data_IF_197776380567
#
_entry.id   IF_197776380567
#
_cell.length_a   1.000
_cell.length_b   1.000
_cell.length_c   1.000
_cell.angle_alpha   90.00
_cell.angle_beta   90.00
_cell.angle_gamma   90.00
#
_symmetry.space_group_name_H-M   'P 1'
#
loop_
_entity.id
_entity.type
_entity.pdbx_description
1 polymer ?
#
# COMPACT_ATOMS: atom_id res chain seq x y z
N UNK A 1 -11.25 16.38 -10.28
CA UNK A 1 -10.66 16.25 -9.02
C UNK A 1 -9.62 15.69 -9.09
N UNK A 2 -8.58 15.93 -8.07
CA UNK A 2 -7.16 15.45 -8.03
C UNK A 2 -7.38 13.97 -7.24
N UNK A 3 -6.84 12.99 -8.06
CA UNK A 3 -6.54 11.88 -7.34
C UNK A 3 -5.51 11.12 -7.14
N UNK A 4 -4.87 10.89 -5.87
CA UNK A 4 -3.25 10.47 -5.41
C UNK A 4 -3.34 9.13 -5.33
N UNK A 5 -2.99 8.44 -5.30
CA UNK A 5 -2.04 6.91 -4.89
C UNK A 5 -1.12 6.81 -3.92
N UNK A 6 -1.96 6.62 -2.67
CA UNK A 6 -1.08 6.57 -1.27
C UNK A 6 -0.28 5.79 -0.77
N UNK A 7 0.83 5.46 -1.46
CA UNK A 7 1.38 4.46 -0.18
C UNK A 7 1.70 4.43 1.05
N UNK A 8 0.99 3.97 1.86
CA UNK A 8 1.51 3.93 2.99
C UNK A 8 2.27 2.49 3.75
N UNK A 9 3.88 2.95 4.36
CA UNK A 9 4.81 2.10 4.45
C UNK A 9 4.66 2.54 6.16
N UNK A 10 4.41 1.03 6.98
CA UNK A 10 4.67 0.86 8.17
C UNK A 10 5.90 0.56 8.31
N UNK A 11 6.39 1.50 9.58
CA UNK A 11 8.12 1.01 9.79
C UNK A 11 8.02 0.28 10.88
N UNK A 12 6.96 0.02 11.71
CA UNK A 12 6.80 -0.94 13.27
C UNK A 12 6.53 -2.19 12.50
N UNK A 13 6.09 -2.64 11.33
CA UNK A 13 6.04 -4.24 10.81
C UNK A 13 6.96 -4.55 9.89
N UNK A 14 8.48 -4.07 10.75
CA UNK A 14 9.75 -4.74 9.47
C UNK A 14 9.66 -6.54 9.77
N UNK A 15 9.31 -7.10 10.91
CA UNK A 15 9.62 -8.34 10.80
C UNK A 15 7.82 -8.73 11.70
N UNK A 16 6.59 -9.22 10.91
CA UNK A 16 5.72 -9.31 10.96
C UNK A 16 5.54 -10.79 11.55
N UNK A 17 4.38 -11.05 12.45
CA UNK A 17 4.63 -12.73 12.75
C UNK A 17 3.58 -13.27 11.53
N UNK A 18 3.88 -14.27 11.30
CA UNK A 18 3.33 -14.75 10.33
C UNK A 18 2.00 -16.13 10.79
N UNK A 19 1.25 -16.34 10.16
CA UNK A 19 -0.17 -16.79 11.37
C UNK A 19 -0.38 -17.99 9.71
N UNK A 20 -0.40 -18.98 10.03
CA UNK A 20 -1.29 -20.27 9.10
C UNK A 20 -2.97 -19.62 9.10
N UNK A 21 -3.49 -19.84 8.10
CA UNK A 21 -5.13 -19.81 7.87
C UNK A 21 -5.88 -20.48 6.96
N UNK A 22 -6.67 -20.90 7.14
CA UNK A 22 -7.98 -21.51 6.09
C UNK A 22 -8.53 -20.10 5.45
N UNK A 23 -8.53 -19.83 4.28
CA UNK A 23 -9.12 -19.16 3.58
C UNK A 23 -10.26 -19.07 3.13
N UNK A 24 -10.87 -18.84 3.23
CA UNK A 24 -12.56 -19.51 2.79
C UNK A 24 -13.46 -18.15 1.83
N UNK A 25 -14.00 -18.33 1.05
CA UNK A 25 -13.96 -17.53 -0.41
C UNK A 25 -15.78 -17.06 0.21
N UNK A 26 -16.50 -15.91 0.17
CA UNK A 26 -18.19 -15.53 1.29
C UNK A 26 -18.55 -14.73 -0.13
N UNK A 27 -19.97 -14.77 -0.08
CA UNK A 27 -20.70 -14.06 -1.02
C UNK A 27 -21.15 -12.76 -0.54
N UNK A 28 -21.00 -12.71 0.71
CA UNK A 28 -21.48 -11.42 1.58
C UNK A 28 -20.65 -10.60 1.22
N UNK A 29 -19.42 -10.77 1.12
CA UNK A 29 -18.35 -9.63 0.81
C UNK A 29 -17.89 -8.94 -0.44
N UNK A 30 -18.28 -7.33 -0.56
CA UNK A 30 -18.38 -6.59 -1.70
C UNK A 30 -16.74 -6.84 -2.69
N UNK A 31 -16.70 -7.34 -3.78
CA UNK A 31 -15.87 -7.01 -4.56
C UNK A 31 -16.23 -6.16 -5.83
N UNK A 32 -15.63 -5.30 -5.66
CA UNK A 32 -15.51 -3.93 -6.76
C UNK A 32 -14.72 -4.47 -7.84
N UNK A 33 -14.82 -3.40 -9.05
CA UNK A 33 -13.91 -3.01 -10.20
C UNK A 33 -12.64 -2.07 -9.37
N UNK A 34 -13.45 -0.98 -8.52
CA UNK A 34 -12.29 -0.19 -7.72
C UNK A 34 -11.18 -1.29 -6.67
N UNK A 35 -11.65 -2.16 -6.29
CA UNK A 35 -10.68 -3.35 -5.51
C UNK A 35 -9.71 -4.06 -6.36
N UNK A 36 -10.48 -4.50 -7.83
CA UNK A 36 -9.35 -5.19 -8.58
C UNK A 36 -8.58 -4.07 -9.76
N UNK A 37 -8.65 -2.88 -9.78
CA UNK A 37 -7.72 -1.71 -9.70
C UNK A 37 -6.81 -0.90 -8.65
N UNK A 38 -6.65 -1.72 -7.49
CA UNK A 38 -6.07 -1.49 -6.26
C UNK A 38 -5.99 -0.42 -5.89
N UNK A 39 -7.82 0.36 -5.82
CA UNK A 39 -7.80 1.94 -5.73
C UNK A 39 -8.42 1.85 -4.26
N UNK A 40 -9.12 0.46 -3.82
CA UNK A 40 -9.41 0.16 -2.45
C UNK A 40 -8.91 -0.83 -1.96
N UNK A 41 -9.23 -0.87 -0.65
CA UNK A 41 -9.00 -2.28 -0.38
C UNK A 41 -10.23 -2.81 0.33
N UNK A 42 -9.91 -4.55 -0.46
CA UNK A 42 -11.04 -5.38 0.09
C UNK A 42 -11.37 -5.41 1.30
N UNK A 43 -12.73 -5.50 1.91
CA UNK A 43 -12.61 -6.40 3.46
C UNK A 43 -12.65 -7.69 3.24
N UNK A 44 -12.50 -8.02 4.47
CA UNK A 44 -12.42 -9.92 5.15
C UNK A 44 -12.46 -9.67 6.46
N UNK A 45 -12.98 -11.37 6.89
CA UNK A 45 -13.78 -11.21 8.25
C UNK A 45 -12.80 -11.91 8.61
N UNK A 46 -12.28 -12.27 9.89
CA UNK A 46 -11.34 -12.89 11.10
C UNK A 46 -12.09 -12.70 12.42
N UNK A 47 -11.74 -13.48 13.01
CA UNK A 47 -11.65 -13.81 14.41
C UNK A 47 -10.83 -12.93 15.53
N UNK A 48 -11.74 -12.34 16.44
CA UNK A 48 -10.63 -11.21 16.82
C UNK A 48 -9.25 -12.09 17.48
N UNK A 49 -9.13 -12.86 17.99
CA UNK A 49 -8.23 -13.93 18.84
C UNK A 49 -6.88 -13.65 17.62
N UNK A 50 -7.08 -14.49 16.39
CA UNK A 50 -6.35 -14.20 15.32
C UNK A 50 -5.53 -12.98 14.75
N UNK A 51 -6.45 -11.78 15.40
CA UNK A 51 -6.05 -10.80 14.75
C UNK A 51 -5.10 -9.70 16.07
N UNK A 52 -5.16 -10.11 17.31
CA UNK A 52 -4.40 -9.90 17.95
C UNK A 52 -3.07 -10.85 18.34
N UNK A 53 -3.38 -11.94 17.83
CA UNK A 53 -1.98 -12.35 17.33
C UNK A 53 -1.34 -11.71 16.47
N UNK A 54 -1.58 -11.46 15.26
CA UNK A 54 -1.22 -10.94 14.20
C UNK A 54 -0.03 -9.28 15.08
N UNK A 55 -1.07 -8.73 15.61
CA UNK A 55 -0.43 -7.40 16.22
C UNK A 55 -0.90 -6.07 15.16
N UNK A 56 -1.67 -6.26 14.37
CA UNK A 56 -2.13 -5.49 13.53
C UNK A 56 -2.91 -4.68 13.78
N UNK A 57 -2.25 -3.19 14.05
CA UNK A 57 -3.63 -2.22 15.03
C UNK A 57 -4.53 -1.19 14.64
N UNK A 58 -3.92 -1.43 12.25
CA UNK A 58 -4.78 -0.58 12.05
C UNK A 58 -5.57 -1.54 10.56
N UNK A 59 -5.55 -3.00 11.41
CA UNK A 59 -6.75 -3.92 11.03
C UNK A 59 -6.33 -4.00 9.09
N UNK A 60 -4.86 -3.47 8.75
CA UNK A 60 -4.69 -4.06 7.50
C UNK A 60 -3.55 -5.50 7.74
N UNK A 61 -3.85 -6.20 7.13
CA UNK A 61 -3.00 -7.25 6.62
C UNK A 61 -3.09 -8.20 5.46
N UNK A 62 -1.58 -8.53 4.98
CA UNK A 62 -1.40 -9.23 3.58
C UNK A 62 -1.75 -10.54 4.28
N UNK A 63 -2.42 -11.21 2.63
CA UNK A 63 -2.89 -12.35 2.71
C UNK A 63 -2.13 -13.18 1.89
N UNK A 64 -0.96 -14.04 2.04
CA UNK A 64 -0.35 -14.62 0.91
C UNK A 64 -0.11 -16.18 1.07
N UNK A 65 -0.93 -16.48 -0.82
CA UNK A 65 -1.30 -18.03 -1.10
C UNK A 65 -0.19 -18.26 -2.05
N UNK A 66 0.21 -19.70 -1.68
CA UNK A 66 1.16 -19.96 -2.47
C UNK A 66 0.59 -20.51 -3.87
N UNK A 67 0.78 -20.25 -4.93
CA UNK A 67 0.21 -21.04 -6.04
C UNK A 67 1.24 -22.64 -5.98
N UNK A 68 2.74 -22.19 -6.30
CA UNK A 68 3.62 -23.59 -6.34
C UNK A 68 4.80 -22.98 -5.46
N UNK A 69 5.51 -23.46 -4.36
CA UNK A 69 6.25 -23.41 -3.74
C UNK A 69 7.74 -23.92 -4.41
N UNK A 70 7.75 -24.47 -5.46
CA UNK A 70 9.27 -24.67 -6.38
C UNK A 70 9.30 -23.92 -6.45
N UNK A 71 8.70 -22.91 -7.43
CA UNK A 71 8.66 -22.31 -8.20
C UNK A 71 8.54 -20.77 -7.86
N UNK A 72 8.63 -20.34 -6.63
CA UNK A 72 8.39 -19.25 -5.78
C UNK A 72 6.72 -18.66 -6.13
N UNK A 73 6.17 -18.93 -6.66
CA UNK A 73 4.81 -18.51 -7.63
C UNK A 73 3.69 -18.18 -6.56
N UNK A 74 3.67 -16.95 -5.62
CA UNK A 74 2.42 -16.68 -4.91
C UNK A 74 1.92 -15.41 -5.36
N UNK A 75 0.68 -15.39 -4.67
CA UNK A 75 -0.31 -14.38 -4.77
C UNK A 75 -0.63 -13.59 -3.56
N UNK A 76 -0.29 -11.97 -3.50
CA UNK A 76 -0.43 -11.37 -2.48
C UNK A 76 -1.54 -10.53 -2.64
N UNK A 77 -2.66 -10.44 -1.03
CA UNK A 77 -3.64 -9.49 -1.00
C UNK A 77 -3.73 -8.80 0.11
N UNK A 78 -3.71 -7.45 0.01
CA UNK A 78 -3.93 -6.64 1.05
C UNK A 78 -5.14 -6.76 1.18
N UNK A 79 -5.82 -7.01 2.90
CA UNK A 79 -6.91 -7.12 3.06
C UNK A 79 -7.31 -6.00 4.45
N UNK A 80 -8.49 -4.84 4.25
CA UNK A 80 -8.79 -4.65 5.83
C UNK A 80 -9.93 -5.57 6.51
N UNK A 81 -9.48 -5.69 7.93
CA UNK A 81 -10.08 -6.77 8.55
C UNK A 81 -11.30 -6.03 9.10
N UNK A 82 -11.96 -6.74 9.32
CA UNK A 82 -13.29 -6.82 10.20
C UNK A 82 -13.35 -8.03 10.85
N UNK A 83 -13.70 -7.91 12.21
CA UNK A 83 -13.32 -8.77 13.42
C UNK A 83 -14.77 -9.32 13.37
N UNK A 84 -15.03 -10.77 13.35
CA UNK A 84 -16.38 -11.09 13.20
C UNK A 84 -15.94 -12.70 14.55
N UNK A 85 -17.04 -13.12 15.70
CA UNK A 85 -17.05 -13.91 16.26
C UNK A 85 -17.25 -15.22 16.05
N UNK A 86 -17.88 -14.89 14.70
CA UNK A 86 -18.83 -16.37 14.32
C UNK A 86 -17.48 -16.80 13.20
N UNK A 87 -16.60 -16.37 13.16
CA UNK A 87 -15.69 -17.18 11.65
C UNK A 87 -14.66 -17.82 12.90
N UNK A 88 -14.14 -19.33 12.63
CA UNK A 88 -13.51 -20.13 13.37
C UNK A 88 -12.28 -19.39 13.22
N UNK A 89 -11.20 -19.24 14.64
CA UNK A 89 -10.00 -19.52 14.52
C UNK A 89 -9.33 -19.73 13.69
N UNK A 90 -8.39 -18.78 13.39
CA UNK A 90 -7.51 -20.22 11.97
C UNK A 90 -7.97 -20.10 10.64
N UNK A 91 -9.11 -19.06 10.60
CA UNK A 91 -9.72 -18.58 9.32
C UNK A 91 -9.95 -17.61 9.06
N UNK A 92 -9.70 -16.88 7.94
CA UNK A 92 -10.13 -15.69 7.34
C UNK A 92 -11.62 -15.80 6.05
N UNK A 93 -12.61 -14.97 6.21
CA UNK A 93 -13.12 -15.35 4.87
C UNK A 93 -12.57 -13.75 4.36
N UNK A 94 -13.08 -14.14 2.84
CA UNK A 94 -12.34 -13.00 1.49
C UNK A 94 -13.66 -13.11 0.96
N UNK A 95 -13.72 -12.03 -0.26
CA UNK A 95 -14.56 -12.15 -1.32
C UNK A 95 -14.69 -13.39 -1.71
N UNK A 96 -15.72 -14.41 -2.27
CA UNK A 96 -15.32 -15.11 -3.19
C UNK A 96 -14.74 -14.87 -4.42
N UNK A 97 -15.15 -13.66 -5.56
CA UNK A 97 -15.06 -13.01 -6.47
C UNK A 97 -13.38 -12.68 -6.19
N UNK A 98 -12.52 -12.52 -5.18
CA UNK A 98 -11.26 -12.46 -5.38
C UNK A 98 -10.39 -13.57 -5.15
N UNK A 99 -10.94 -14.94 -4.87
CA UNK A 99 -9.82 -16.19 -5.14
C UNK A 99 -10.43 -16.61 -6.11
N UNK A 100 -11.31 -16.23 -6.64
CA UNK A 100 -12.25 -16.89 -8.68
C UNK A 100 -11.14 -16.54 -9.36
N UNK A 101 -11.21 -14.90 -9.06
CA UNK A 101 -10.38 -14.45 -10.46
C UNK A 101 -8.58 -14.89 -10.18
N UNK A 102 -7.86 -15.18 -8.68
CA UNK A 102 -6.77 -14.91 -8.94
C UNK A 102 -5.95 -16.81 -9.07
N UNK A 103 -6.72 -17.18 -8.65
CA UNK A 103 -6.87 -18.42 -7.62
C UNK A 103 -7.65 -19.49 -8.64
N UNK A 104 -8.81 -19.26 -9.20
CA UNK A 104 -9.74 -20.22 -10.03
C UNK A 104 -10.31 -21.25 -8.76
N UNK A 105 -10.10 -21.13 -6.98
CA UNK A 105 -10.85 -21.91 -5.88
C UNK A 105 -11.62 -21.28 -5.26
N UNK A 106 -12.43 -21.83 -4.68
CA UNK A 106 -13.07 -21.26 -3.48
C UNK A 106 -12.51 -21.30 -2.33
N UNK A 107 -11.77 -22.15 -1.75
CA UNK A 107 -10.83 -22.36 -0.45
C UNK A 107 -9.58 -22.46 -0.85
N UNK A 108 -8.69 -22.04 -0.21
CA UNK A 108 -7.43 -21.96 -0.49
C UNK A 108 -6.48 -22.20 0.96
N UNK A 109 -5.09 -22.75 1.39
CA UNK A 109 -4.51 -22.23 2.63
C UNK A 109 -3.74 -21.29 2.72
N UNK A 110 -3.55 -20.32 3.46
CA UNK A 110 -2.59 -19.26 3.00
C UNK A 110 -1.73 -18.49 4.08
N UNK A 111 -1.29 -18.21 4.84
CA UNK A 111 0.22 -16.97 5.32
C UNK A 111 -0.62 -15.55 5.28
N UNK A 112 -0.95 -15.40 6.51
CA UNK A 112 -1.70 -13.96 6.98
C UNK A 112 -0.28 -13.50 7.69
N UNK A 113 -0.44 -12.08 7.28
CA UNK A 113 1.09 -11.14 8.72
C UNK A 113 0.58 -9.83 8.40
N UNK A 114 1.05 -8.78 9.06
CA UNK A 114 0.27 -6.89 9.34
C UNK A 114 0.73 -6.65 7.66
N UNK A 115 0.32 -6.12 7.18
CA UNK A 115 0.65 -5.29 5.80
C UNK A 115 1.98 -4.32 6.30
N UNK A 116 3.08 -4.82 5.89
CA UNK A 116 4.04 -3.43 5.96
C UNK A 116 4.20 -2.10 5.06
N UNK A 117 3.54 -2.54 3.74
CA UNK A 117 3.09 -1.32 3.04
C UNK A 117 1.64 -1.88 2.54
N UNK A 118 0.65 -0.43 2.27
CA UNK A 118 -0.14 -0.99 1.38
C UNK A 118 -0.57 0.77 0.82
N UNK A 119 -1.50 0.69 -0.10
CA UNK A 119 -1.67 1.56 -1.33
C UNK A 119 -3.43 1.91 -0.90
N UNK A 120 -3.65 3.27 -0.90
CA UNK A 120 -4.92 3.81 -0.78
C UNK A 120 -5.04 4.70 -1.86
N UNK A 121 -6.47 4.94 -2.65
CA UNK A 121 -6.07 5.97 -3.45
C UNK A 121 -7.19 6.87 -3.09
N UNK A 122 -6.91 8.18 -2.94
CA UNK A 122 -7.27 9.15 -2.47
C UNK A 122 -7.73 10.46 -3.13
N UNK A 123 -9.20 10.72 -2.91
CA UNK A 123 -9.96 12.06 -4.34
C UNK A 123 -10.55 12.95 -3.14
N UNK A 124 -11.15 13.54 -3.75
CA UNK A 124 -12.22 15.11 -3.52
C UNK A 124 -11.11 15.63 -2.22
N UNK A 125 -11.06 16.29 -1.22
CA UNK A 125 -11.09 16.65 -0.22
C UNK A 125 -9.97 16.85 1.02
N UNK A 126 -9.79 15.06 0.63
CA UNK A 126 -8.69 14.31 1.51
C UNK A 126 -7.46 14.84 0.18
N UNK A 127 -7.79 14.25 -0.96
CA UNK A 127 -6.20 14.72 -1.76
C UNK A 127 -5.97 16.25 -1.94
N UNK A 128 -6.90 17.43 -2.01
CA UNK A 128 -6.04 18.63 -1.54
C UNK A 128 -5.32 19.07 -0.32
N UNK A 129 -5.42 17.93 0.58
CA UNK A 129 -4.37 17.87 1.54
C UNK A 129 -3.14 17.63 1.18
N UNK A 130 -2.60 17.15 0.15
CA UNK A 130 -1.47 16.80 -0.30
C UNK A 130 -1.46 17.89 -1.32
N UNK A 131 -2.02 18.57 -2.00
CA UNK A 131 -1.53 19.49 -3.01
C UNK A 131 -0.69 20.48 -1.96
N UNK A 132 0.48 21.25 -2.63
CA UNK A 132 1.34 21.94 -2.35
C UNK A 132 2.48 21.65 -1.05
N UNK A 133 1.85 20.37 -0.31
CA UNK A 133 2.86 19.73 0.45
C UNK A 133 4.14 19.42 -0.05
N UNK A 134 5.37 19.37 0.62
CA UNK A 134 6.57 18.97 0.30
C UNK A 134 7.11 17.43 0.53
N UNK A 135 8.21 17.18 0.11
CA UNK A 135 8.92 15.94 0.96
C UNK A 135 9.92 16.38 1.86
N UNK A 136 9.31 15.62 3.28
CA UNK A 136 9.91 15.80 4.25
C UNK A 136 8.64 16.25 5.15
N UNK A 137 7.39 17.19 4.57
CA UNK A 137 5.91 17.64 5.84
C UNK A 137 5.16 16.28 5.68
N UNK A 138 4.51 16.45 6.96
CA UNK A 138 3.73 16.03 7.73
C UNK A 138 2.34 16.37 7.12
N UNK A 139 1.69 14.70 6.90
CA UNK A 139 -0.40 15.18 6.52
C UNK A 139 -0.69 14.50 7.63
N UNK A 140 -1.72 14.58 8.14
CA UNK A 140 -2.84 13.11 9.06
C UNK A 140 -3.12 12.10 8.28
N UNK A 141 -2.93 10.92 8.74
CA UNK A 141 -3.51 9.83 8.51
C UNK A 141 -4.70 9.52 8.71
N UNK A 142 -5.57 10.22 8.69
CA UNK A 142 -6.93 10.37 9.00
C UNK A 142 -7.64 10.27 7.11
N UNK A 143 -6.73 10.76 6.53
CA UNK A 143 -7.06 10.99 5.01
C UNK A 143 -7.11 9.45 4.66
N UNK A 144 -6.06 8.44 5.04
CA UNK A 144 -6.40 7.29 4.45
C UNK A 144 -6.71 5.92 5.46
N UNK A 145 -7.63 7.09 6.35
CA UNK A 145 -8.72 6.02 7.59
C UNK A 145 -7.50 5.71 8.48
N UNK A 146 -6.73 5.97 8.75
CA UNK A 146 -6.08 5.99 10.08
C UNK A 146 -5.80 6.90 10.93
N UNK A 147 -6.90 6.58 12.07
CA UNK A 147 -6.53 7.61 12.87
C UNK A 147 -5.49 7.81 14.05
N UNK A 148 -4.98 8.89 14.74
CA UNK A 148 -3.43 9.08 15.83
C UNK A 148 -3.09 9.08 15.38
N UNK A 149 -2.34 9.27 14.45
CA UNK A 149 -1.06 8.60 13.42
C UNK A 149 -0.98 9.69 12.48
N UNK A 150 -0.02 9.87 11.86
CA UNK A 150 0.60 11.10 11.11
C UNK A 150 1.57 10.74 9.72
N UNK A 151 1.15 10.89 8.51
CA UNK A 151 2.27 10.61 7.15
C UNK A 151 3.20 11.41 7.38
N UNK A 152 4.75 10.84 7.58
CA UNK A 152 5.33 11.49 6.77
C UNK A 152 5.58 11.47 5.08
N UNK A 153 5.78 12.62 4.63
CA UNK A 153 5.83 12.10 2.86
C UNK A 153 7.37 12.34 2.17
N UNK A 154 7.51 10.62 1.82
CA UNK A 154 9.03 10.28 1.14
C UNK A 154 9.30 10.63 0.09
N UNK A 155 8.52 10.82 -0.65
CA UNK A 155 8.64 11.27 -2.27
C UNK A 155 7.48 10.65 -3.10
N UNK A 156 7.59 11.25 -3.97
CA UNK A 156 5.97 10.56 -5.29
C UNK A 156 6.73 10.21 -6.53
N UNK A 157 6.10 10.04 -7.57
CA UNK A 157 6.21 10.13 -9.11
C UNK A 157 5.06 10.84 -9.53
N UNK A 158 5.12 11.46 -10.77
CA UNK A 158 4.13 12.01 -12.06
C UNK A 158 3.79 10.52 -12.65
N UNK A 159 2.76 10.74 -13.49
CA UNK A 159 1.52 9.80 -14.14
C UNK A 159 2.95 9.18 -15.27
N UNK A 160 3.69 9.65 -15.63
CA UNK A 160 4.94 9.11 -16.43
C UNK A 160 5.89 8.70 -16.06
N UNK A 161 5.74 8.27 -14.73
CA UNK A 161 6.69 7.57 -13.99
C UNK A 161 8.08 8.32 -13.48
N UNK A 162 8.11 9.63 -13.92
CA UNK A 162 9.07 10.50 -13.27
C UNK A 162 8.84 10.76 -11.90
N UNK A 163 10.48 10.28 -10.86
CA UNK A 163 10.61 10.88 -9.36
C UNK A 163 10.62 11.85 -8.77
N UNK A 164 9.84 12.15 -7.96
CA UNK A 164 10.14 13.50 -7.22
C UNK A 164 11.37 13.61 -6.58
N UNK A 165 12.20 14.64 -6.53
CA UNK A 165 13.34 14.36 -5.33
C UNK A 165 13.35 15.61 -4.75
N UNK A 166 13.72 15.43 -3.34
CA UNK A 166 13.82 16.70 -2.20
C UNK A 166 14.65 17.75 -2.34
N UNK A 167 15.98 17.60 -3.41
CA UNK A 167 16.94 18.85 -3.19
C UNK A 167 16.31 19.40 -4.65
N UNK A 168 15.46 19.05 -5.34
CA UNK A 168 14.90 20.39 -6.16
C UNK A 168 13.44 20.69 -5.78
N UNK A 169 13.86 22.38 -5.68
CA UNK A 169 12.25 23.14 -4.91
C UNK A 169 11.07 23.01 -6.07
N UNK A 170 10.32 23.65 -5.78
CA UNK A 170 8.80 23.43 -6.69
C UNK A 170 8.08 22.03 -6.96
N UNK A 171 7.54 22.34 -7.90
CA UNK A 171 6.58 21.55 -8.84
C UNK A 171 6.92 20.76 -10.02
N UNK A 172 7.84 21.81 -11.04
CA UNK A 172 8.45 21.45 -11.97
C UNK A 172 8.91 20.36 -12.43
N UNK A 173 8.90 19.80 -14.09
CA UNK A 173 9.84 18.60 -14.64
C UNK A 173 10.96 18.95 -14.94
N UNK A 174 12.64 18.65 -14.12
CA UNK A 174 13.25 19.11 -15.04
C UNK A 174 14.62 17.69 -15.51
N UNK A 175 15.18 18.52 -16.27
CA UNK A 175 16.51 17.40 -16.44
C UNK A 175 17.14 17.41 -15.85
N UNK A 176 17.83 16.45 -14.65
CA UNK A 176 18.95 16.59 -13.95
C UNK A 176 20.40 15.61 -14.13
N UNK A 177 21.49 16.20 -14.03
CA UNK A 177 23.02 14.82 -14.34
C UNK A 177 22.88 14.24 -12.60
N UNK A 178 22.06 12.80 -13.04
CA UNK A 178 22.21 12.08 -11.67
C UNK A 178 23.47 10.83 -11.70
N UNK A 179 23.74 11.02 -10.30
CA UNK A 179 25.18 9.96 -10.14
C UNK A 179 24.46 8.48 -9.46
N UNK A 180 22.94 9.08 -8.97
CA UNK A 180 22.54 7.50 -7.59
C UNK A 180 20.72 7.81 -7.72
N UNK A 181 20.17 7.22 -6.92
CA UNK A 181 18.59 7.43 -6.68
C UNK A 181 18.53 8.79 -5.95
N UNK A 182 17.40 9.15 -5.87
CA UNK A 182 15.75 8.52 -6.86
C UNK A 182 16.04 8.87 -8.68
N UNK A 183 15.68 8.09 -9.24
CA UNK A 183 15.35 8.50 -10.72
C UNK A 183 16.33 7.73 -11.47
N UNK A 184 17.61 7.79 -10.58
CA UNK A 184 18.78 6.50 -11.55
C UNK A 184 19.72 5.47 -10.48
N UNK A 185 20.00 4.44 -11.22
CA UNK A 185 20.54 3.78 -10.72
C UNK A 185 21.57 3.00 -11.41
N UNK A 186 23.10 3.47 -10.95
CA UNK A 186 24.10 3.60 -11.85
C UNK A 186 24.72 1.89 -11.66
N UNK A 187 25.18 1.50 -12.85
CA UNK A 187 25.64 0.26 -13.26
C UNK A 187 27.64 0.20 -12.80
N UNK A 188 27.79 1.03 -13.05
CA UNK A 188 29.24 1.24 -12.83
C UNK A 188 29.73 2.67 -12.17
N UNK A 189 30.99 2.35 -10.91
CA UNK A 189 30.79 3.21 -10.06
C UNK A 189 31.36 4.87 -10.91
N UNK A 190 30.72 5.75 -10.61
CA UNK A 190 31.05 6.83 -11.15
C UNK A 190 30.03 7.51 -12.75
N UNK A 191 29.48 6.16 -12.30
CA UNK A 191 28.45 6.70 -13.67
C UNK A 191 27.02 7.67 -13.98
N UNK A 192 27.36 8.59 -14.37
CA UNK A 192 26.19 9.87 -14.10
C UNK A 192 25.42 9.93 -15.59
N UNK A 193 24.10 10.13 -15.09
CA UNK A 193 23.25 10.15 -16.84
C UNK A 193 21.80 11.31 -16.67
N UNK A 194 21.69 12.19 -17.11
CA UNK A 194 20.88 13.26 -17.36
C UNK A 194 19.44 12.28 -17.63
N UNK A 195 18.90 12.55 -16.57
CA UNK A 195 17.26 12.01 -15.85
C UNK A 195 16.49 13.47 -16.03
N UNK A 196 15.05 12.66 -16.45
CA UNK A 196 13.72 13.62 -15.81
C UNK A 196 13.47 13.49 -14.54
N UNK A 197 13.43 14.55 -14.15
CA UNK A 197 12.53 14.26 -12.32
C UNK A 197 11.80 15.32 -11.79
N UNK A 198 11.36 15.58 -10.93
CA UNK A 198 9.86 16.37 -10.37
C UNK A 198 10.63 17.29 -9.30
N UNK A 199 10.38 18.56 -9.09
CA UNK A 199 10.27 18.79 -7.78
C UNK A 199 10.07 18.27 -6.95
N UNK A 200 10.36 18.32 -5.87
CA UNK A 200 9.84 18.15 -4.22
C UNK A 200 8.38 18.52 -3.95
N UNK A 201 7.18 19.42 -4.55
CA UNK A 201 6.13 20.01 -3.55
C UNK A 201 5.05 19.35 -4.71
N UNK A 202 4.61 18.65 -4.20
CA UNK A 202 3.16 17.72 -4.84
C UNK A 202 2.36 18.76 -5.76
N UNK A 203 1.78 18.43 -6.67
CA UNK A 203 1.14 18.81 -7.38
C UNK A 203 -0.56 18.25 -8.03
N UNK A 204 -1.02 18.43 -8.93
CA UNK A 204 -2.42 17.74 -9.25
C UNK A 204 -1.51 16.82 -10.74
N UNK A 205 -0.28 17.18 -11.12
CA UNK A 205 0.47 15.76 -11.73
C UNK A 205 1.03 14.88 -11.24
N UNK A 206 0.86 14.71 -10.00
CA UNK A 206 1.52 13.74 -9.89
C UNK A 206 0.58 12.48 -8.83
N UNK A 207 0.63 11.67 -9.20
CA UNK A 207 -0.05 10.08 -9.35
C UNK A 207 0.29 9.47 -8.32
N UNK A 208 1.36 8.79 -7.92
CA UNK A 208 1.39 8.60 -6.69
C UNK A 208 2.48 9.56 -5.89
N UNK A 209 1.78 9.12 -4.01
CA UNK A 209 2.80 9.44 -3.29
C UNK A 209 2.78 8.42 -2.02
N UNK A 210 3.90 8.64 -1.78
CA UNK A 210 4.89 7.78 -0.83
C UNK A 210 5.33 8.31 0.16
N UNK A 211 4.43 7.57 1.56
CA UNK A 211 4.07 8.27 3.21
C UNK A 211 4.88 6.83 3.98
N UNK A 212 5.22 7.61 4.67
CA UNK A 212 5.27 6.44 5.80
C UNK A 212 4.98 7.05 7.26
N UNK A 213 4.50 5.79 7.64
CA UNK A 213 3.51 6.53 9.37
C UNK A 213 4.45 6.60 10.48
N UNK A 214 4.00 7.71 11.16
CA UNK A 214 4.91 7.78 12.05
C UNK A 214 4.14 8.28 13.24
N UNK A 215 4.25 8.29 14.76
CA UNK A 215 3.38 8.72 15.61
C UNK A 215 3.15 9.68 15.45
N UNK A 216 1.86 10.48 16.20
CA UNK A 216 1.52 11.83 16.52
C UNK A 216 2.18 12.96 17.38
#
# INVERSE_FOLDING_TARGET
MPEFKVVVNDPEAKDPKVVWVKVVGVEDLKYTEEHKEGKSIPEARMNPKTLELLNAPYRIVTLRIWKNRATNEKVKFTLKVVTDEKVPENTICVPKALLTDKLGQEEAIGEIFRAKAFQVTVTGDKAVMFIGKKIGEVVDASVVGIGGKKLLITGGSDFAGFPMVPTLPGTGKKALLLSGPPGFHPKNKGERRRKYVRGNTISEEIVQINTKLISA
#
